data_IF_120314862656
#
_entry.id   IF_120314862656
#
_cell.length_a   1.000
_cell.length_b   1.000
_cell.length_c   1.000
_cell.angle_alpha   90.00
_cell.angle_beta   90.00
_cell.angle_gamma   90.00
#
_symmetry.space_group_name_H-M   'P 1'
#
loop_
_entity.id
_entity.type
_entity.pdbx_description
1 polymer ?
#
# COMPACT_ATOMS: atom_id res chain seq x y z
N UNK A 1 1.20 -0.34 -3.23
CA UNK A 1 0.58 1.28 -3.85
C UNK A 1 1.69 1.77 -5.29
N UNK A 2 3.07 1.94 -5.15
CA UNK A 2 3.56 2.49 -6.54
C UNK A 2 3.54 1.72 -7.31
N UNK A 3 4.40 0.60 -6.87
CA UNK A 3 4.34 -0.99 -7.94
C UNK A 3 3.10 -1.59 -8.28
N UNK A 4 1.86 -1.32 -7.57
CA UNK A 4 0.48 -1.90 -7.88
C UNK A 4 0.10 -1.05 -9.34
N UNK A 5 0.35 0.47 -8.98
CA UNK A 5 -0.47 1.76 -10.27
C UNK A 5 0.61 1.44 -11.13
N UNK A 6 1.64 0.97 -11.16
CA UNK A 6 2.36 0.78 -12.08
C UNK A 6 2.07 0.02 -13.09
N UNK A 7 1.89 -1.69 -12.19
CA UNK A 7 1.45 -2.31 -13.06
C UNK A 7 -0.02 -2.49 -13.67
N UNK A 8 -0.84 -1.77 -12.94
CA UNK A 8 -2.63 -1.66 -13.35
C UNK A 8 -2.50 -0.70 -14.27
N UNK A 9 -1.85 0.47 -14.24
CA UNK A 9 -1.97 1.88 -14.92
C UNK A 9 -1.02 1.46 -16.55
N UNK A 10 0.24 0.48 -16.43
CA UNK A 10 1.18 0.44 -17.51
C UNK A 10 1.98 1.93 -17.96
N UNK A 11 1.34 2.49 -17.26
CA UNK A 11 2.29 4.46 -16.83
C UNK A 11 3.24 3.84 -16.18
N UNK A 12 4.31 4.64 -16.39
CA UNK A 12 5.59 4.89 -15.73
C UNK A 12 5.07 5.84 -14.29
N UNK A 13 5.54 5.80 -13.11
CA UNK A 13 4.65 6.17 -11.55
C UNK A 13 6.32 6.55 -10.95
N UNK A 14 5.85 7.87 -10.88
CA UNK A 14 7.31 8.25 -9.56
C UNK A 14 6.76 8.67 -8.24
N UNK A 15 7.33 8.23 -7.61
CA UNK A 15 7.00 8.12 -5.88
C UNK A 15 7.78 9.52 -5.52
N UNK A 16 7.03 10.38 -5.13
CA UNK A 16 7.19 12.01 -4.85
C UNK A 16 6.76 12.05 -3.24
N UNK A 17 8.24 12.44 -2.22
CA UNK A 17 7.65 12.69 -1.05
C UNK A 17 6.71 14.05 -0.96
N UNK A 18 5.32 14.08 -0.17
CA UNK A 18 4.88 15.32 -0.28
C UNK A 18 5.43 16.67 -0.01
N UNK A 19 6.56 16.56 0.47
CA UNK A 19 7.17 18.11 0.69
C UNK A 19 7.84 18.75 0.09
N UNK A 20 8.47 17.56 -0.94
CA UNK A 20 8.80 17.97 -2.59
C UNK A 20 8.29 18.26 -3.88
N UNK A 21 7.11 17.96 -3.62
CA UNK A 21 5.72 18.12 -4.42
C UNK A 21 5.67 19.10 -5.39
N UNK A 22 5.83 20.38 -4.68
CA UNK A 22 5.65 21.92 -5.05
C UNK A 22 6.88 21.79 -6.34
N UNK A 23 8.25 21.39 -5.82
CA UNK A 23 9.49 21.75 -6.48
C UNK A 23 9.43 21.19 -7.59
N UNK A 24 8.80 19.41 -7.50
CA UNK A 24 8.61 18.69 -8.98
C UNK A 24 7.65 19.15 -10.44
N UNK A 25 6.62 19.94 -9.24
CA UNK A 25 5.55 20.49 -10.07
C UNK A 25 5.70 21.25 -10.39
N UNK A 26 6.58 22.50 -10.60
CA UNK A 26 7.34 23.66 -11.09
C UNK A 26 7.92 23.22 -12.01
N UNK A 27 8.65 22.17 -12.91
CA UNK A 27 9.42 21.72 -13.46
C UNK A 27 7.99 21.05 -15.17
N UNK A 28 7.09 20.72 -14.32
CA UNK A 28 6.29 20.06 -15.39
C UNK A 28 4.92 21.07 -15.65
N UNK A 29 4.29 20.79 -17.02
CA UNK A 29 3.46 21.65 -17.34
C UNK A 29 1.84 21.02 -17.18
N UNK A 30 1.54 19.80 -16.89
CA UNK A 30 0.60 18.44 -16.72
C UNK A 30 0.92 17.47 -15.73
N UNK A 31 0.63 17.26 -14.60
CA UNK A 31 0.76 16.38 -13.79
C UNK A 31 -0.60 15.63 -13.61
N UNK A 32 -0.41 14.20 -13.10
CA UNK A 32 -1.63 13.72 -11.93
C UNK A 32 -1.17 13.25 -10.82
N UNK A 33 -1.23 13.46 -9.98
CA UNK A 33 -0.81 13.17 -8.56
C UNK A 33 -1.92 12.56 -8.04
N UNK A 34 -1.48 11.32 -7.65
CA UNK A 34 -2.18 10.09 -7.08
C UNK A 34 -1.90 10.16 -6.13
N UNK A 35 -2.91 10.40 -4.75
CA UNK A 35 -2.94 10.92 -3.18
C UNK A 35 -3.73 9.53 -2.02
N UNK A 36 -3.56 9.30 -1.33
CA UNK A 36 -4.72 9.27 -0.61
C UNK A 36 -5.39 10.13 -0.25
N UNK A 37 -7.22 9.99 0.37
CA UNK A 37 -7.90 10.56 0.55
C UNK A 37 -7.41 11.71 1.80
N UNK A 38 -6.88 11.04 2.62
CA UNK A 38 -6.27 11.56 3.79
C UNK A 38 -5.32 12.95 3.66
N UNK A 39 -4.46 12.83 2.51
CA UNK A 39 -3.49 14.03 2.36
C UNK A 39 -4.12 14.74 0.71
N UNK A 40 -5.45 14.61 0.34
CA UNK A 40 -5.68 15.03 -0.54
C UNK A 40 -5.45 16.51 -0.44
N UNK A 41 -5.98 17.40 0.81
CA UNK A 41 -6.23 18.74 0.94
C UNK A 41 -3.94 19.07 1.10
N UNK A 42 -3.91 18.74 1.91
CA UNK A 42 -1.87 18.86 1.72
C UNK A 42 -1.48 18.79 0.34
N UNK A 43 -1.20 17.71 -0.73
CA UNK A 43 -1.25 17.41 -2.03
C UNK A 43 -1.52 18.67 -2.74
N UNK A 44 -3.36 19.06 -3.06
CA UNK A 44 -3.74 20.16 -3.35
C UNK A 44 -3.23 21.45 -3.21
N UNK A 45 -3.13 21.73 -1.99
CA UNK A 45 -2.25 23.02 -1.18
C UNK A 45 -1.06 22.95 -2.30
N UNK A 46 -0.10 21.85 -2.30
CA UNK A 46 0.88 21.84 -2.44
C UNK A 46 0.99 21.81 -4.14
N UNK A 47 0.12 21.85 -4.48
CA UNK A 47 0.21 21.64 -6.37
C UNK A 47 -0.90 23.28 -6.83
N UNK A 48 -1.09 23.74 -6.09
CA UNK A 48 -1.58 25.20 -6.05
C UNK A 48 -0.87 26.18 -5.77
N UNK A 49 0.74 25.60 -4.87
CA UNK A 49 1.45 26.61 -4.51
C UNK A 49 2.07 26.87 -5.63
N UNK A 50 3.09 25.78 -6.23
CA UNK A 50 3.28 26.20 -7.67
C UNK A 50 2.75 27.05 -8.63
N UNK A 51 1.60 27.57 -8.56
CA UNK A 51 0.56 28.65 -9.67
C UNK A 51 1.05 29.58 -8.80
N UNK A 52 1.52 30.43 -7.84
CA UNK A 52 1.72 31.59 -7.12
C UNK A 52 3.39 31.89 -6.55
N UNK A 53 3.79 31.90 -7.63
CA UNK A 53 5.25 32.83 -7.45
C UNK A 53 4.51 33.80 -8.39
N UNK A 54 4.82 35.02 -7.44
CA UNK A 54 4.04 36.38 -7.18
C UNK A 54 5.31 37.15 -8.52
N UNK A 55 4.98 37.67 -9.39
CA UNK A 55 6.47 38.88 -10.50
C UNK A 55 5.99 40.07 -9.07
N UNK A 56 8.27 40.04 -9.46
CA UNK A 56 8.73 41.13 -9.02
C UNK A 56 7.53 42.59 -9.82
N UNK A 57 7.20 43.33 -8.85
CA UNK A 57 6.49 45.09 -9.32
C UNK A 57 7.75 45.92 -10.02
N UNK A 58 7.80 45.50 -11.79
CA UNK A 58 7.92 46.51 -12.52
C UNK A 58 8.34 45.80 -14.06
N UNK A 59 7.66 47.28 -14.86
CA UNK A 59 7.85 46.73 -16.16
C UNK A 59 7.32 45.40 -17.05
N UNK A 60 6.40 45.37 -17.61
CA UNK A 60 5.99 45.58 -18.91
C UNK A 60 5.71 44.01 -19.37
N UNK A 61 4.87 43.12 -20.38
CA UNK A 61 4.73 42.19 -21.08
C UNK A 61 4.10 41.01 -20.66
N UNK A 62 2.86 40.89 -20.73
CA UNK A 62 2.16 39.37 -20.32
C UNK A 62 2.98 37.98 -20.49
N UNK A 63 3.08 37.79 -19.22
CA UNK A 63 3.08 35.92 -19.02
C UNK A 63 1.68 35.83 -18.33
N UNK A 64 1.17 35.43 -18.46
CA UNK A 64 -0.39 34.78 -17.97
C UNK A 64 0.10 33.29 -18.00
N UNK A 65 0.30 33.38 -16.38
CA UNK A 65 0.81 31.51 -15.62
C UNK A 65 -0.29 30.80 -16.83
N UNK A 66 0.24 29.70 -17.19
CA UNK A 66 -0.96 28.75 -17.78
C UNK A 66 -1.26 28.14 -16.85
N UNK A 67 -2.57 27.94 -16.52
CA UNK A 67 -2.92 27.32 -15.39
C UNK A 67 -2.32 25.88 -15.47
N UNK A 68 -1.71 25.29 -14.48
CA UNK A 68 -0.59 24.28 -14.65
C UNK A 68 -1.80 23.26 -14.47
N UNK A 69 -1.96 22.09 -15.15
CA UNK A 69 -3.00 21.32 -15.47
C UNK A 69 -2.82 20.37 -14.42
N UNK A 70 -2.40 20.23 -13.30
CA UNK A 70 -2.18 19.33 -12.11
C UNK A 70 -3.51 19.05 -11.43
N UNK A 71 -3.84 17.43 -11.75
CA UNK A 71 -4.84 16.74 -11.25
C UNK A 71 -4.87 15.96 -10.15
N UNK A 72 -5.15 15.78 -9.05
CA UNK A 72 -4.69 15.21 -8.19
C UNK A 72 -6.30 14.43 -7.79
N UNK A 73 -6.12 13.07 -7.57
CA UNK A 73 -6.94 11.81 -7.86
C UNK A 73 -6.84 11.55 -6.63
N UNK A 74 -8.00 11.43 -5.89
CA UNK A 74 -8.10 10.32 -4.59
C UNK A 74 -7.79 8.98 -4.94
N UNK A 75 -7.28 8.10 -4.11
CA UNK A 75 -7.05 6.72 -4.11
C UNK A 75 -8.10 6.09 -2.74
N UNK A 76 -8.82 5.34 -3.03
CA UNK A 76 -9.08 4.40 -1.71
C UNK A 76 -8.08 3.54 -1.03
N UNK A 77 -7.64 3.46 -0.13
CA UNK A 77 -7.10 2.02 0.27
C UNK A 77 -7.69 0.88 0.82
N UNK A 78 -7.42 -0.35 0.22
CA UNK A 78 -8.03 -1.10 0.59
C UNK A 78 -9.16 -1.81 2.01
N UNK A 79 -9.83 -2.35 2.32
CA UNK A 79 -11.10 -1.88 3.08
C UNK A 79 -10.25 -3.01 4.28
N UNK A 80 -9.30 -4.22 3.78
CA UNK A 80 -8.86 -5.60 4.65
C UNK A 80 -10.50 -6.07 5.23
N UNK A 81 -11.77 -5.85 4.69
CA UNK A 81 -12.78 -6.06 5.39
C UNK A 81 -13.07 -7.71 5.62
N UNK A 82 -12.60 -8.82 4.30
CA UNK A 82 -12.55 -10.04 4.76
C UNK A 82 -11.45 -10.56 5.78
N UNK A 83 -9.86 -10.07 5.42
CA UNK A 83 -8.96 -10.26 6.66
C UNK A 83 -9.69 -9.79 7.70
N UNK A 84 -10.08 -8.97 8.13
CA UNK A 84 -10.65 -8.86 9.60
C UNK A 84 -11.84 -10.07 9.97
N UNK A 85 -12.61 -10.06 9.11
CA UNK A 85 -13.37 -11.22 9.68
C UNK A 85 -12.63 -12.98 9.39
N UNK A 86 -11.86 -13.25 9.00
CA UNK A 86 -10.83 -13.90 8.74
C UNK A 86 -10.19 -14.12 10.12
N UNK A 87 -9.54 -13.07 10.69
CA UNK A 87 -9.35 -12.59 12.24
C UNK A 87 -9.91 -13.16 12.97
N UNK A 88 -11.27 -11.99 12.85
CA UNK A 88 -12.39 -12.70 14.11
C UNK A 88 -12.83 -13.79 13.88
N UNK A 89 -12.48 -15.04 12.98
CA UNK A 89 -13.59 -16.07 12.88
C UNK A 89 -12.35 -17.44 13.13
N UNK A 90 -11.25 -16.77 13.88
CA UNK A 90 -9.82 -18.08 14.32
C UNK A 90 -10.58 -18.43 15.46
N UNK A 91 -10.36 -19.06 15.88
CA UNK A 91 -10.19 -19.92 17.41
C UNK A 91 -9.45 -19.56 18.52
N UNK A 92 -9.75 -19.46 19.58
CA UNK A 92 -8.98 -18.60 20.39
C UNK A 92 -7.86 -19.79 20.63
N UNK A 93 -6.86 -19.37 21.31
CA UNK A 93 -5.65 -19.91 21.40
C UNK A 93 -4.50 -20.52 19.99
N UNK A 94 -5.35 -19.48 18.73
CA UNK A 94 -4.75 -19.98 17.37
C UNK A 94 -3.36 -19.31 17.15
N UNK A 95 -2.27 -19.94 16.70
CA UNK A 95 -1.28 -18.69 15.74
C UNK A 95 -1.65 -18.34 14.95
N UNK A 96 -1.56 -17.45 14.54
CA UNK A 96 -1.45 -16.48 13.73
C UNK A 96 -0.71 -15.67 12.90
N UNK A 97 0.13 -16.45 11.82
CA UNK A 97 1.39 -15.51 11.04
C UNK A 97 1.19 -14.59 9.98
N UNK A 98 1.98 -13.83 10.34
CA UNK A 98 1.88 -12.65 9.28
C UNK A 98 3.62 -12.54 9.09
N UNK A 99 3.47 -12.27 7.00
CA UNK A 99 4.77 -12.50 6.61
C UNK A 99 4.36 -11.30 5.91
N UNK A 100 5.53 -10.36 5.97
CA UNK A 100 5.22 -9.16 4.83
C UNK A 100 6.71 -8.98 4.32
N UNK A 101 7.12 -7.92 3.10
CA UNK A 101 7.89 -7.47 2.82
C UNK A 101 8.21 -6.47 3.90
N UNK A 102 7.36 -5.50 3.99
CA UNK A 102 7.01 -3.92 4.55
C UNK A 102 7.27 -3.97 6.36
N UNK A 103 8.53 -4.13 6.96
CA UNK A 103 8.01 -4.00 8.60
C UNK A 103 7.20 -2.87 9.15
N UNK A 104 7.23 -1.83 8.13
CA UNK A 104 5.87 -1.05 9.18
C UNK A 104 4.72 -1.48 8.88
N UNK A 105 3.94 -2.16 7.97
CA UNK A 105 2.62 -2.83 7.58
C UNK A 105 2.77 -3.96 8.47
N UNK A 106 3.79 -5.03 8.55
CA UNK A 106 3.94 -6.15 9.80
C UNK A 106 3.52 -5.29 11.43
N UNK A 107 4.65 -4.01 11.73
CA UNK A 107 4.00 -3.64 12.72
C UNK A 107 2.18 -3.21 13.14
N UNK A 108 2.03 -2.14 12.11
CA UNK A 108 0.54 -1.76 11.76
C UNK A 108 -0.46 -3.01 12.07
N UNK A 109 -0.42 -4.06 11.27
CA UNK A 109 -1.06 -5.17 11.20
C UNK A 109 -1.04 -5.84 12.73
N UNK A 110 0.35 -6.06 13.07
CA UNK A 110 -0.34 -6.69 14.65
C UNK A 110 -0.79 -5.92 15.38
N UNK A 111 -0.68 -4.46 15.82
CA UNK A 111 -1.46 -3.46 16.75
C UNK A 111 -2.84 -3.64 16.51
N UNK A 112 -3.20 -3.67 14.91
CA UNK A 112 -4.67 -3.61 14.55
C UNK A 112 -5.19 -5.27 14.94
N UNK A 113 -4.83 -6.51 14.24
CA UNK A 113 -5.03 -7.97 15.34
C UNK A 113 -5.17 -8.06 16.95
N UNK A 114 -4.07 -7.56 17.43
CA UNK A 114 -4.03 -7.49 18.94
C UNK A 114 -5.15 -6.63 19.74
N UNK A 115 -5.70 -5.07 19.17
CA UNK A 115 -7.04 -4.50 19.05
C UNK A 115 -8.53 -5.61 19.47
N UNK A 116 -7.81 -6.23 18.41
CA UNK A 116 -9.47 -6.86 17.60
C UNK A 116 -9.76 -8.27 18.44
N UNK A 117 -8.81 -9.24 18.95
CA UNK A 117 -8.89 -10.08 19.73
C UNK A 117 -7.88 -10.16 20.94
N UNK A 118 -7.00 -9.08 21.15
CA UNK A 118 -6.17 -9.40 22.46
C UNK A 118 -5.24 -10.57 22.44
N UNK A 119 -5.16 -10.85 23.31
CA UNK A 119 -4.39 -12.27 23.92
C UNK A 119 -5.31 -13.60 23.39
N UNK A 120 -6.70 -13.55 22.86
CA UNK A 120 -7.07 -14.21 22.38
C UNK A 120 -6.23 -15.44 20.81
N UNK A 121 -5.10 -14.87 20.35
CA UNK A 121 -4.78 -15.45 19.46
C UNK A 121 -3.38 -14.50 19.28
N UNK A 122 -2.40 -15.57 19.01
CA UNK A 122 -1.05 -15.60 19.10
C UNK A 122 -0.46 -15.32 17.73
N UNK A 123 0.25 -13.98 17.69
CA UNK A 123 0.47 -12.99 16.54
C UNK A 123 1.89 -13.48 16.10
N UNK A 124 2.08 -14.05 14.89
CA UNK A 124 4.11 -14.15 14.78
C UNK A 124 3.96 -13.29 13.43
N UNK A 125 5.22 -12.26 13.23
CA UNK A 125 5.24 -11.53 12.15
C UNK A 125 6.80 -12.10 11.80
N UNK A 126 6.71 -12.21 10.43
CA UNK A 126 8.59 -12.45 9.29
C UNK A 126 8.20 -11.77 8.09
N UNK A 127 9.58 -11.03 8.28
CA UNK A 127 9.83 -10.66 6.45
C UNK A 127 10.10 -11.54 5.50
N UNK A 128 10.21 -11.95 4.53
CA UNK A 128 10.59 -13.19 3.54
C UNK A 128 12.03 -13.28 3.59
N UNK A 129 12.95 -12.38 4.38
CA UNK A 129 13.83 -12.77 4.02
C UNK A 129 14.41 -13.51 5.49
N UNK A 130 13.63 -12.91 6.52
CA UNK A 130 14.10 -13.67 7.56
C UNK A 130 13.60 -15.74 7.85
N UNK A 131 14.29 -16.29 7.25
CA UNK A 131 14.12 -17.58 6.93
C UNK A 131 13.73 -18.26 8.07
N UNK A 132 14.79 -18.18 9.49
CA UNK A 132 14.67 -18.49 10.58
C UNK A 132 13.17 -18.31 11.25
N UNK A 133 12.53 -17.01 11.42
CA UNK A 133 11.49 -16.78 11.29
C UNK A 133 10.18 -16.89 10.68
N UNK A 134 10.61 -17.22 9.15
CA UNK A 134 9.63 -17.96 8.35
C UNK A 134 9.13 -19.22 8.80
N UNK A 135 10.36 -19.97 9.10
CA UNK A 135 10.20 -21.58 9.06
C UNK A 135 9.38 -21.81 10.72
N UNK A 136 9.71 -21.06 11.29
CA UNK A 136 8.75 -20.99 12.85
C UNK A 136 7.44 -20.87 12.35
N UNK A 137 7.34 -19.93 11.84
CA UNK A 137 5.88 -19.51 11.40
C UNK A 137 5.26 -20.42 10.63
N UNK A 138 5.72 -21.20 9.95
CA UNK A 138 4.99 -22.18 9.24
C UNK A 138 5.08 -23.31 9.83
N UNK A 139 5.36 -23.28 10.97
CA UNK A 139 5.67 -24.86 11.64
C UNK A 139 4.32 -24.58 13.08
N UNK A 140 4.20 -23.27 13.44
CA UNK A 140 3.60 -23.11 14.56
C UNK A 140 1.97 -22.24 13.87
N UNK A 141 1.73 -21.77 12.74
CA UNK A 141 0.89 -20.65 12.82
C UNK A 141 -0.21 -22.00 11.83
N UNK A 142 -1.27 -21.50 11.88
CA UNK A 142 -2.90 -22.50 11.89
C UNK A 142 -3.03 -21.40 9.92
N UNK A 143 -3.22 -20.18 10.29
CA UNK A 143 -3.20 -19.57 9.26
C UNK A 143 -1.96 -18.19 9.05
N UNK A 144 -1.65 -17.97 8.09
CA UNK A 144 -0.70 -17.25 7.29
C UNK A 144 -0.98 -16.09 6.28
N UNK A 145 -1.34 -14.94 6.68
CA UNK A 145 -1.63 -14.02 5.91
C UNK A 145 0.08 -13.36 5.23
N UNK A 146 -0.05 -13.13 3.81
CA UNK A 146 1.17 -12.34 3.44
C UNK A 146 0.35 -11.62 2.02
N UNK A 147 1.64 -10.85 1.97
CA UNK A 147 1.69 -9.82 0.60
C UNK A 147 2.11 -10.63 -0.35
N UNK A 148 1.39 -9.95 -1.93
CA UNK A 148 2.07 -10.79 -3.00
C UNK A 148 3.24 -10.95 -3.42
N UNK A 149 4.57 -9.66 -2.64
CA UNK A 149 5.63 -10.18 -2.82
C UNK A 149 6.53 -11.22 -1.81
N UNK A 150 5.86 -11.53 -0.58
CA UNK A 150 6.67 -12.78 -0.39
C UNK A 150 5.78 -13.76 -0.43
N UNK A 151 4.34 -14.07 -1.24
CA UNK A 151 3.68 -15.37 -1.25
C UNK A 151 4.40 -16.28 -1.62
N UNK A 152 5.05 -16.21 -2.65
CA UNK A 152 6.08 -17.30 -3.41
C UNK A 152 7.16 -17.69 -2.28
N UNK A 153 7.91 -17.10 -1.70
CA UNK A 153 9.02 -17.38 -0.38
C UNK A 153 7.88 -18.07 0.52
N UNK A 154 6.64 -17.81 1.12
CA UNK A 154 5.77 -18.17 2.22
C UNK A 154 5.57 -19.99 1.90
N UNK A 155 5.07 -20.09 0.38
CA UNK A 155 4.26 -21.11 -0.53
C UNK A 155 5.57 -21.93 -0.40
N UNK A 156 7.01 -21.92 -0.81
CA UNK A 156 8.42 -22.40 -0.80
C UNK A 156 8.25 -22.84 0.35
N UNK A 157 8.35 -22.14 1.37
CA UNK A 157 8.72 -22.61 2.93
C UNK A 157 7.62 -23.37 3.05
N UNK A 158 6.68 -23.08 3.00
CA UNK A 158 5.28 -24.43 3.78
C UNK A 158 5.95 -25.72 2.89
N UNK A 159 6.30 -25.63 1.16
CA UNK A 159 6.59 -26.71 0.72
C UNK A 159 7.51 -27.71 1.70
N UNK A 160 8.71 -26.74 1.79
CA UNK A 160 9.71 -27.11 2.83
C UNK A 160 9.68 -27.79 4.05
N UNK A 161 9.07 -27.36 4.10
CA UNK A 161 8.38 -27.64 6.19
C UNK A 161 7.69 -28.81 5.79
N UNK A 162 6.73 -29.26 4.50
CA UNK A 162 5.89 -30.59 4.29
C UNK A 162 5.58 -31.52 5.21
N UNK A 163 6.96 -32.32 5.43
CA UNK A 163 7.66 -33.42 5.77
C UNK A 163 7.31 -33.31 7.43
N UNK A 164 7.41 -32.40 7.86
CA UNK A 164 7.46 -31.85 9.17
C UNK A 164 6.40 -31.24 9.60
N UNK A 165 5.78 -31.13 9.40
CA UNK A 165 4.55 -30.20 9.84
C UNK A 165 3.16 -31.39 9.77
N UNK A 166 2.64 -31.33 10.71
CA UNK A 166 1.46 -33.12 11.21
C UNK A 166 -0.03 -31.94 10.57
N UNK A 167 0.07 -30.86 10.44
CA UNK A 167 -1.11 -29.50 9.31
C UNK A 167 -0.38 -28.44 8.84
N UNK A 168 -0.68 -28.29 7.08
CA UNK A 168 -0.28 -27.11 6.38
C UNK A 168 -0.71 -26.36 7.34
N UNK A 169 -0.26 -24.98 7.10
CA UNK A 169 -1.02 -23.69 7.33
C UNK A 169 -2.10 -23.27 6.00
N UNK A 170 -2.90 -22.41 6.34
CA UNK A 170 -3.75 -22.07 5.33
C UNK A 170 -3.43 -20.78 5.52
N UNK A 171 -2.61 -20.34 3.90
CA UNK A 171 -2.25 -19.21 3.42
C UNK A 171 -3.14 -17.86 2.25
N UNK A 172 -3.44 -17.07 2.66
CA UNK A 172 -4.23 -15.84 2.64
C UNK A 172 -3.17 -14.67 1.98
N UNK A 173 -3.57 -14.77 0.93
CA UNK A 173 -2.63 -13.95 0.20
C UNK A 173 -3.67 -12.98 0.07
N UNK A 174 -2.78 -11.28 0.45
CA UNK A 174 -3.49 -10.24 0.63
C UNK A 174 -3.01 -9.49 -1.21
N UNK A 175 -3.69 -9.19 -2.11
CA UNK A 175 -3.73 -9.13 -3.02
C UNK A 175 -3.82 -7.29 -3.48
N UNK A 176 -4.32 -6.63 -2.78
CA UNK A 176 -4.61 -5.34 -3.08
C UNK A 176 -4.14 -4.33 -1.97
N UNK A 177 -3.54 -3.20 -2.21
CA UNK A 177 -3.14 -2.39 -0.75
C UNK A 177 -4.09 -1.03 -1.37
N UNK A 178 -4.37 -1.21 -2.62
CA UNK A 178 -5.56 0.02 -3.00
C UNK A 178 -6.84 -0.83 -3.62
N UNK A 179 -7.79 0.03 -3.38
CA UNK A 179 -9.00 -0.64 -3.15
C UNK A 179 -9.07 -0.80 -5.25
N UNK A 180 -10.12 -1.73 -5.31
CA UNK A 180 -9.33 -2.41 -6.94
C UNK A 180 -10.91 -1.22 -8.23
N UNK A 181 -12.01 -0.79 -6.99
CA UNK A 181 -12.69 0.18 -8.00
C UNK A 181 -12.08 1.89 -7.89
N UNK A 182 -10.89 1.87 -6.80
CA UNK A 182 -10.11 3.28 -7.34
C UNK A 182 -9.58 2.99 -8.81
N UNK A 183 -8.63 2.02 -8.55
CA UNK A 183 -8.12 1.08 -9.80
C UNK A 183 -8.37 1.78 -11.05
N UNK A 184 -10.11 1.06 -11.08
CA UNK A 184 -10.91 1.08 -12.45
C UNK A 184 -10.91 2.79 -12.93
N UNK A 185 -11.54 3.32 -11.49
CA UNK A 185 -12.06 4.22 -11.66
C UNK A 185 -10.78 5.21 -12.10
N UNK A 186 -9.32 5.15 -11.66
CA UNK A 186 -8.40 6.06 -12.25
C UNK A 186 -7.69 5.38 -13.44
N UNK A 187 -7.68 4.31 -14.05
CA UNK A 187 -7.95 3.95 -15.11
C UNK A 187 -8.96 4.80 -16.38
N UNK A 188 -10.32 4.80 -15.81
CA UNK A 188 -11.55 5.30 -16.67
C UNK A 188 -10.79 7.34 -16.97
N UNK A 189 -10.60 7.54 -15.84
CA UNK A 189 -10.29 9.23 -15.44
C UNK A 189 -9.03 9.26 -16.63
N UNK A 190 -7.82 8.52 -16.62
CA UNK A 190 -6.84 8.54 -17.27
C UNK A 190 -7.04 8.37 -19.08
N UNK A 191 -8.34 7.28 -19.53
CA UNK A 191 -8.72 7.12 -20.36
C UNK A 191 -8.29 5.59 -20.96
N UNK A 192 -7.53 5.09 -20.22
CA UNK A 192 -6.95 3.56 -20.61
C UNK A 192 -8.10 2.98 -20.20
N UNK A 193 -8.64 2.66 -21.75
CA UNK A 193 -9.69 1.08 -21.99
C UNK A 193 -9.09 0.64 -22.36
#
# INVERSE_FOLDING_TARGET
MTQELEQELRIPVQLVPLEDLAEVLERISSATVVTNKYFIGEAQKQASASSAYSCPEGLGTLQIPSPQSVRVIPVDIYDYAEEIKLVKSLPKDTCFGIVCLSAGVLRATEVIVNSLRGDEIYVMKAQPQDNYKLDAIVRAAQAIVTDMASYDAVKAAVAAAREDIIRAPRIYPCENYIDSKSIERLQRELGLD
#
